data_IF_754030639765
#
_entry.id   IF_754030639765
#
_cell.length_a   1.000
_cell.length_b   1.000
_cell.length_c   1.000
_cell.angle_alpha   90.00
_cell.angle_beta   90.00
_cell.angle_gamma   90.00
#
_symmetry.space_group_name_H-M   'P 1'
#
loop_
_entity.id
_entity.type
_entity.pdbx_description
1 polymer ?
#
# COMPACT_ATOMS: atom_id res chain seq x y z
N UNK A 1 -1.92 -10.30 -1.28
CA UNK A 1 -1.89 -10.64 -2.57
C UNK A 1 -1.63 -12.26 -2.84
N UNK A 2 -0.24 -12.43 -2.00
CA UNK A 2 0.30 -14.11 -1.78
C UNK A 2 0.01 -14.64 -0.17
N UNK A 3 -0.79 -13.32 0.69
CA UNK A 3 -0.87 -13.76 2.21
C UNK A 3 -0.10 -13.59 2.91
N UNK A 4 1.45 -13.05 2.80
CA UNK A 4 2.19 -12.93 3.27
C UNK A 4 2.17 -11.70 4.43
N UNK A 5 2.33 -11.34 5.17
CA UNK A 5 2.23 -10.51 6.13
C UNK A 5 3.45 -9.93 6.46
N UNK A 6 4.18 -8.68 5.16
CA UNK A 6 5.20 -8.09 5.06
C UNK A 6 5.48 -6.78 6.43
N UNK A 7 6.46 -7.15 7.04
CA UNK A 7 6.62 -5.42 8.18
C UNK A 7 7.27 -4.51 7.49
N UNK A 8 7.08 -3.53 7.80
CA UNK A 8 7.53 -2.63 6.83
C UNK A 8 9.17 -2.21 6.64
N UNK A 9 9.86 -2.77 8.17
CA UNK A 9 10.86 -2.60 8.22
C UNK A 9 11.56 -3.86 6.93
N UNK A 10 11.68 -4.87 6.52
CA UNK A 10 11.51 -5.65 5.89
C UNK A 10 11.35 -5.15 4.04
N UNK A 11 10.38 -4.50 4.24
CA UNK A 11 9.69 -3.63 2.76
C UNK A 11 10.59 -2.65 2.90
N UNK A 12 11.22 -1.59 3.15
CA UNK A 12 12.08 -0.61 3.10
C UNK A 12 13.04 -1.20 3.16
N UNK A 13 13.76 -2.12 3.33
CA UNK A 13 14.95 -2.63 3.13
C UNK A 13 14.69 -3.43 1.44
N UNK A 14 13.68 -3.93 1.07
CA UNK A 14 13.55 -4.34 0.02
C UNK A 14 13.50 -3.62 -1.06
N UNK A 15 13.37 -1.79 -0.49
CA UNK A 15 13.39 -1.20 -1.85
C UNK A 15 14.81 -0.55 -1.88
N UNK A 16 15.28 -0.27 -0.56
CA UNK A 16 16.77 -0.47 -0.69
C UNK A 16 17.98 -0.87 -1.44
N UNK A 17 17.13 -2.07 -1.06
CA UNK A 17 18.55 -2.82 -2.25
C UNK A 17 18.15 -3.46 -3.56
N UNK A 18 16.58 -2.37 -4.30
CA UNK A 18 16.39 -2.65 -5.21
C UNK A 18 15.97 -3.89 -5.81
N UNK A 19 15.31 -4.87 -4.57
CA UNK A 19 14.47 -5.98 -4.74
C UNK A 19 13.07 -6.09 -5.43
N UNK A 20 12.62 -4.97 -4.81
CA UNK A 20 11.41 -4.12 -5.06
C UNK A 20 12.32 -2.57 -5.60
N UNK A 21 11.27 -2.50 -6.82
CA UNK A 21 11.28 -1.07 -7.44
C UNK A 21 10.29 -0.73 -7.86
N UNK A 22 9.88 0.73 -7.51
CA UNK A 22 8.19 1.50 -8.01
C UNK A 22 8.92 2.49 -9.21
N UNK A 23 8.37 2.62 -10.41
CA UNK A 23 8.36 3.49 -11.07
C UNK A 23 7.71 4.11 -11.48
N UNK A 24 6.02 4.14 -11.83
CA UNK A 24 5.37 4.87 -11.56
C UNK A 24 3.74 4.12 -10.69
N UNK A 25 3.38 5.26 -10.38
CA UNK A 25 1.75 4.82 -9.61
C UNK A 25 0.58 6.10 -9.81
N UNK A 26 -0.62 5.65 -10.61
CA UNK A 26 -1.48 6.73 -10.66
C UNK A 26 -2.88 6.26 -9.81
N UNK A 27 -3.25 6.63 -9.16
CA UNK A 27 -4.65 6.82 -8.46
C UNK A 27 -5.36 6.62 -9.56
N UNK A 28 -6.58 5.65 -9.21
CA UNK A 28 -7.73 5.20 -10.18
C UNK A 28 -9.29 5.88 -9.35
N UNK A 29 -9.29 5.45 -8.13
CA UNK A 29 -10.05 6.00 -7.52
C UNK A 29 -10.08 5.22 -5.81
N UNK A 30 -10.61 6.35 -4.93
CA UNK A 30 -10.64 6.28 -3.21
C UNK A 30 -12.18 6.40 -3.11
N UNK A 31 -12.46 4.98 -2.46
CA UNK A 31 -13.88 4.71 -2.24
C UNK A 31 -13.42 4.48 -0.29
N UNK A 32 -15.13 3.78 -0.14
CA UNK A 32 -14.93 3.39 1.48
C UNK A 32 -14.25 4.17 2.88
N UNK A 33 -14.56 5.92 2.46
CA UNK A 33 -13.67 6.34 3.36
C UNK A 33 -14.51 6.27 4.76
N UNK A 34 -13.61 5.83 6.08
CA UNK A 34 -15.07 5.86 7.14
C UNK A 34 -13.40 6.78 8.24
N UNK A 35 -14.07 7.64 8.97
CA UNK A 35 -13.31 8.78 9.97
C UNK A 35 -14.42 8.40 11.24
N UNK A 36 -13.83 7.82 12.84
CA UNK A 36 -14.37 7.70 13.20
C UNK A 36 -13.64 7.97 14.34
N UNK A 37 -13.76 9.10 15.58
CA UNK A 37 -12.80 9.53 16.43
C UNK A 37 -10.88 9.78 15.99
N UNK A 38 -10.68 8.84 16.44
CA UNK A 38 -9.34 8.21 16.72
C UNK A 38 -8.94 7.41 15.67
N UNK A 39 -9.89 6.86 14.82
CA UNK A 39 -9.62 5.88 13.71
C UNK A 39 -10.71 5.72 12.57
N UNK A 40 -9.53 5.39 11.60
CA UNK A 40 -9.79 6.35 10.27
C UNK A 40 -9.88 4.75 8.81
N UNK A 41 -10.38 4.50 8.14
CA UNK A 41 -9.81 3.69 6.99
C UNK A 41 -10.33 4.23 5.68
N UNK A 42 -9.74 3.50 4.36
CA UNK A 42 -10.14 3.81 2.97
C UNK A 42 -9.50 2.75 1.77
N UNK A 43 -10.30 2.67 0.99
CA UNK A 43 -9.74 1.31 -0.13
C UNK A 43 -9.39 2.51 -1.44
N UNK A 44 -8.20 2.38 -1.74
CA UNK A 44 -7.76 3.39 -2.86
C UNK A 44 -7.22 2.12 -4.30
N UNK A 45 -7.96 2.41 -5.57
CA UNK A 45 -7.79 1.69 -6.37
C UNK A 45 -6.22 2.50 -7.21
N UNK A 46 -5.71 1.89 -7.53
CA UNK A 46 -4.55 2.54 -8.18
C UNK A 46 -3.90 1.54 -9.25
N UNK A 47 -3.10 2.02 -10.45
CA UNK A 47 -2.38 1.57 -11.28
C UNK A 47 -0.76 1.88 -10.52
N UNK A 48 -0.11 0.64 -10.49
CA UNK A 48 1.41 0.66 -10.39
C UNK A 48 2.23 -0.08 -11.07
N UNK A 49 3.09 0.82 -11.44
CA UNK A 49 4.66 -0.14 -12.55
C UNK A 49 5.31 -0.14 -11.41
N UNK A 50 5.77 -1.59 -11.18
CA UNK A 50 7.60 -2.07 -10.45
C UNK A 50 7.40 -3.45 -10.81
N UNK A 51 8.67 -3.50 -10.09
CA UNK A 51 9.83 -4.49 -10.57
C UNK A 51 9.66 -5.10 -9.16
N UNK A 52 9.52 -6.46 -9.23
CA UNK A 52 9.49 -7.42 -7.70
C UNK A 52 10.34 -8.62 -7.56
N UNK A 53 11.18 -8.57 -7.03
CA UNK A 53 11.90 -9.73 -6.68
C UNK A 53 12.96 -10.39 -8.36
N UNK A 54 13.09 -9.00 -9.09
CA UNK A 54 13.68 -9.34 -9.78
C UNK A 54 12.60 -9.64 -11.43
N UNK A 55 11.29 -9.91 -11.04
CA UNK A 55 9.87 -10.13 -12.28
C UNK A 55 9.43 -8.49 -12.50
N UNK A 56 9.18 -8.51 -13.67
CA UNK A 56 9.11 -7.25 -13.87
C UNK A 56 9.56 -5.90 -15.12
N UNK A 57 9.76 -5.06 -15.22
CA UNK A 57 8.15 -4.13 -14.58
C UNK A 57 7.32 -4.47 -15.10
N UNK A 58 6.21 -4.55 -14.61
CA UNK A 58 4.69 -4.79 -15.06
C UNK A 58 3.86 -3.68 -14.33
N UNK A 59 2.64 -3.37 -15.16
CA UNK A 59 1.56 -2.64 -13.88
C UNK A 59 0.93 -3.30 -13.57
N UNK A 60 0.44 -2.90 -12.37
CA UNK A 60 -0.33 -3.61 -11.27
C UNK A 60 -1.54 -2.97 -11.06
N UNK A 61 -2.43 -3.32 -11.14
CA UNK A 61 -3.72 -2.85 -10.88
C UNK A 61 -4.51 -3.28 -9.39
N UNK A 62 -3.68 -2.32 -8.18
CA UNK A 62 -4.20 -2.73 -6.68
C UNK A 62 -4.83 -1.86 -6.26
N UNK A 63 -5.95 -2.53 -4.98
CA UNK A 63 -6.77 -2.19 -4.44
C UNK A 63 -6.17 -2.48 -2.80
N UNK A 64 -5.93 -0.99 -2.55
CA UNK A 64 -5.35 -1.15 -0.95
C UNK A 64 -6.32 -0.92 0.12
N UNK A 65 -6.84 -1.63 0.99
CA UNK A 65 -7.41 -1.39 2.07
C UNK A 65 -6.63 -0.42 2.85
N UNK A 66 -6.54 0.49 3.71
CA UNK A 66 -5.70 1.35 4.71
C UNK A 66 -6.56 1.47 6.00
N UNK A 67 -5.94 1.29 6.84
CA UNK A 67 -6.41 1.25 8.59
C UNK A 67 -5.42 2.36 8.88
N UNK A 68 -6.02 3.44 9.60
CA UNK A 68 -5.30 4.76 10.29
C UNK A 68 -5.77 4.85 11.86
N UNK A 69 -5.08 4.87 12.57
CA UNK A 69 -5.15 5.64 14.02
C UNK A 69 -4.54 7.24 14.02
N UNK A 70 -4.89 7.67 14.90
CA UNK A 70 -4.21 9.38 15.09
C UNK A 70 -3.84 8.84 16.20
N UNK A 71 -2.61 9.25 16.65
CA UNK A 71 -1.45 8.84 17.75
C UNK A 71 -0.74 10.55 17.24
N UNK A 72 -0.95 11.01 18.77
CA UNK A 72 -0.07 12.30 19.31
C UNK A 72 -0.62 13.53 18.05
N UNK A 73 -2.01 13.46 17.49
CA UNK A 73 -2.39 14.18 16.35
C UNK A 73 -2.45 14.27 15.05
N UNK A 74 -1.42 13.12 14.59
CA UNK A 74 -1.45 12.51 13.22
C UNK A 74 -1.78 11.22 13.24
N UNK A 75 -2.47 11.24 11.63
CA UNK A 75 -2.70 10.08 11.41
C UNK A 75 -1.59 9.31 11.13
N UNK A 76 -1.51 7.78 11.35
CA UNK A 76 -0.26 7.32 10.79
C UNK A 76 -1.20 5.92 10.39
N UNK A 77 -0.80 5.14 9.39
CA UNK A 77 -0.97 3.90 8.91
C UNK A 77 -0.44 2.80 10.04
N UNK A 78 -1.05 2.19 10.57
CA UNK A 78 -1.11 1.12 11.35
C UNK A 78 -1.78 -0.62 10.17
N UNK A 79 -2.02 -0.13 9.53
CA UNK A 79 -2.55 -1.70 8.37
C UNK A 79 -2.69 -1.08 7.04
N UNK A 80 -2.06 -1.94 6.08
CA UNK A 80 -2.60 -1.88 4.99
C UNK A 80 -2.66 -3.74 4.33
N UNK A 81 -3.67 -3.99 3.33
CA UNK A 81 -3.56 -4.73 2.73
C UNK A 81 -3.92 -4.71 1.46
N UNK A 82 -3.27 -5.60 0.21
CA UNK A 82 -3.09 -5.34 -1.10
C UNK A 82 -3.81 -6.66 -1.55
N UNK A 83 -5.01 -6.28 -2.66
CA UNK A 83 -5.35 -6.72 -3.37
C UNK A 83 -5.47 -6.33 -4.89
N UNK A 84 -6.05 -6.84 -6.43
CA UNK A 84 -6.12 -6.35 -6.99
C UNK A 84 -7.44 -6.15 -7.76
N UNK A 85 -8.16 -5.49 -8.74
CA UNK A 85 -9.41 -5.22 -8.98
C UNK A 85 -9.37 -5.08 -10.60
#
# INVERSE_FOLDING_TARGET
>A
MTGYVQPVKEWLAQIESEEMRYYAWQEDAIKAIYITDNTASLVGQSRVKARVWGAGPATWRLQIKMDFEKIDGDWKIIKQSASTY
#
